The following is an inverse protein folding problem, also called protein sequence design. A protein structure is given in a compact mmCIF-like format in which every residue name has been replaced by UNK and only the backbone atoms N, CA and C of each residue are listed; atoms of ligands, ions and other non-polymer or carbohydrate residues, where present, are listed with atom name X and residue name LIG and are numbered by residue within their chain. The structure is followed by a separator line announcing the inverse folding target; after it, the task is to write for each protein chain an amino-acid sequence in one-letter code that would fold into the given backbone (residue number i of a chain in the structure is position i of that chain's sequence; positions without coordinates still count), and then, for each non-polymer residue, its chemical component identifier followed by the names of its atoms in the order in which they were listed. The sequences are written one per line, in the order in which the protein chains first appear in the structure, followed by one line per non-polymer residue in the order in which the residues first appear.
data_IF_082411944788
#
_entry.id   IF_082411944788
#
_cell.length_a   1.000
_cell.length_b   1.000
_cell.length_c   1.000
_cell.angle_alpha   90.00
_cell.angle_beta   90.00
_cell.angle_gamma   90.00
#
_symmetry.space_group_name_H-M   'P 1'
#
loop_
_entity.id
_entity.type
_entity.pdbx_description
1 polymer ?
#
# COMPACT_ATOMS: atom_id res chain seq x y z
N UNK A 1 -77.16 -53.72 5.52
CA UNK A 1 -75.25 -53.65 6.51
C UNK A 1 -74.65 -52.83 5.64
N UNK A 2 -73.73 -52.11 6.82
CA UNK A 2 -73.57 -50.70 6.35
C UNK A 2 -71.89 -50.60 5.62
N UNK A 3 -71.99 -49.36 5.10
CA UNK A 3 -71.34 -48.88 4.27
C UNK A 3 -70.14 -48.29 5.40
N UNK A 4 -68.87 -48.99 4.60
CA UNK A 4 -67.65 -48.61 5.80
C UNK A 4 -67.01 -47.47 6.11
N UNK A 5 -67.54 -47.32 7.40
CA UNK A 5 -66.63 -46.17 8.37
C UNK A 5 -65.31 -45.67 7.63
N UNK A 6 -64.61 -47.21 7.91
CA UNK A 6 -63.09 -46.68 7.42
C UNK A 6 -62.77 -45.77 6.04
N UNK A 7 -63.44 -46.09 5.15
CA UNK A 7 -63.30 -45.15 3.79
C UNK A 7 -63.50 -43.67 4.02
N UNK A 8 -64.12 -43.33 5.03
CA UNK A 8 -64.29 -41.88 4.90
C UNK A 8 -63.32 -41.35 6.25
N UNK A 9 -62.79 -42.19 7.27
CA UNK A 9 -61.87 -41.87 8.13
C UNK A 9 -60.57 -42.05 6.80
N UNK A 10 -60.40 -42.85 6.34
CA UNK A 10 -59.37 -42.82 5.31
C UNK A 10 -59.05 -41.07 4.52
N UNK A 11 -60.46 -41.40 4.17
CA UNK A 11 -60.69 -39.73 3.11
C UNK A 11 -59.89 -38.52 4.08
N UNK A 12 -60.27 -38.77 5.42
CA UNK A 12 -60.56 -37.65 6.40
C UNK A 12 -58.86 -37.51 6.79
N UNK A 13 -58.24 -38.65 6.83
CA UNK A 13 -56.86 -38.72 7.51
C UNK A 13 -56.07 -38.13 6.32
N UNK A 14 -56.07 -38.44 4.91
CA UNK A 14 -55.50 -37.39 3.81
C UNK A 14 -55.80 -36.22 3.70
N UNK A 15 -56.87 -35.95 3.58
CA UNK A 15 -57.37 -34.66 3.58
C UNK A 15 -56.75 -33.35 4.63
N UNK A 16 -56.74 -34.57 6.46
CA UNK A 16 -55.57 -33.67 7.21
C UNK A 16 -54.36 -33.52 7.23
N UNK A 17 -53.99 -34.68 6.27
CA UNK A 17 -52.69 -34.38 5.93
C UNK A 17 -51.88 -33.85 4.94
N UNK A 18 -52.84 -33.69 3.73
CA UNK A 18 -53.18 -32.74 3.10
C UNK A 18 -52.83 -31.11 3.54
N UNK A 19 -53.67 -30.75 4.64
CA UNK A 19 -53.64 -29.50 5.22
C UNK A 19 -52.82 -29.32 5.89
N UNK A 20 -51.76 -30.38 6.49
CA UNK A 20 -51.10 -29.62 7.50
C UNK A 20 -49.68 -30.03 6.85
N UNK A 21 -49.56 -30.62 5.34
CA UNK A 21 -48.56 -30.06 4.21
C UNK A 21 -48.66 -28.99 3.32
N UNK A 22 -49.78 -28.44 3.10
CA UNK A 22 -49.98 -27.06 3.13
C UNK A 22 -49.73 -25.89 3.72
N UNK A 23 -50.16 -26.04 4.95
CA UNK A 23 -50.17 -25.31 6.25
C UNK A 23 -47.99 -25.42 6.44
N UNK A 24 -47.26 -26.37 6.15
CA UNK A 24 -45.90 -26.90 6.67
C UNK A 24 -45.47 -25.93 5.09
N UNK A 25 -45.72 -26.19 4.43
CA UNK A 25 -45.19 -25.48 2.46
C UNK A 25 -45.65 -23.89 3.11
N UNK A 26 -46.58 -23.44 2.99
CA UNK A 26 -47.13 -22.18 3.76
C UNK A 26 -45.68 -21.55 4.71
N UNK A 27 -45.75 -21.85 6.10
CA UNK A 27 -45.11 -21.70 6.92
C UNK A 27 -43.55 -21.67 5.93
N UNK A 28 -42.98 -22.29 4.85
CA UNK A 28 -41.61 -22.71 4.79
C UNK A 28 -41.57 -21.35 3.96
N UNK A 29 -42.49 -20.98 2.86
CA UNK A 29 -42.73 -19.81 2.20
C UNK A 29 -42.63 -18.43 2.86
N UNK A 30 -43.31 -18.53 4.09
CA UNK A 30 -43.04 -17.21 4.88
C UNK A 30 -41.52 -17.24 5.55
N UNK A 31 -41.45 -18.29 6.35
CA UNK A 31 -39.76 -18.23 6.66
C UNK A 31 -38.93 -18.13 5.46
N UNK A 32 -38.75 -17.99 4.25
CA UNK A 32 -38.05 -18.00 3.38
C UNK A 32 -37.97 -16.48 2.71
N UNK A 33 -39.47 -15.74 2.90
CA UNK A 33 -39.67 -14.86 2.28
C UNK A 33 -39.08 -13.91 3.74
N UNK A 34 -39.60 -13.69 5.06
CA UNK A 34 -38.71 -13.44 6.18
C UNK A 34 -37.06 -13.05 5.80
N UNK A 35 -36.74 -14.37 5.95
CA UNK A 35 -35.25 -14.70 5.64
C UNK A 35 -34.77 -13.32 4.42
N UNK A 36 -35.55 -13.52 3.03
CA UNK A 36 -35.36 -12.69 2.10
C UNK A 36 -34.80 -11.52 2.47
N UNK A 37 -36.26 -10.64 2.59
CA UNK A 37 -36.62 -9.42 3.42
C UNK A 37 -35.87 -9.06 4.34
N UNK A 38 -35.01 -10.08 5.33
CA UNK A 38 -34.11 -9.09 6.48
C UNK A 38 -32.88 -9.12 5.42
N UNK A 39 -32.52 -9.82 4.55
CA UNK A 39 -31.29 -9.58 4.10
C UNK A 39 -31.59 -8.67 3.67
N UNK A 40 -32.26 -7.93 2.62
CA UNK A 40 -32.80 -7.52 1.55
C UNK A 40 -32.81 -5.84 2.48
N UNK A 41 -33.64 -5.78 3.88
CA UNK A 41 -33.15 -4.80 4.48
C UNK A 41 -31.66 -4.41 4.49
N UNK A 42 -31.10 -5.45 5.63
CA UNK A 42 -29.94 -5.35 5.79
C UNK A 42 -28.90 -4.53 4.48
N UNK A 43 -29.04 -5.02 3.66
CA UNK A 43 -28.51 -4.99 2.38
C UNK A 43 -28.60 -2.88 2.36
N UNK A 44 -29.74 -2.92 1.56
CA UNK A 44 -30.28 -1.56 1.74
C UNK A 44 -29.51 -0.34 2.76
N UNK A 45 -29.63 -0.91 3.90
CA UNK A 45 -29.17 -0.07 4.94
C UNK A 45 -27.65 0.14 4.99
N UNK A 46 -26.85 -0.86 4.70
CA UNK A 46 -25.20 -1.07 4.82
C UNK A 46 -25.12 0.24 3.46
N UNK A 47 -25.75 -0.15 2.40
CA UNK A 47 -25.52 0.71 0.99
C UNK A 47 -25.93 2.11 1.59
N UNK A 48 -27.08 2.33 1.99
CA UNK A 48 -27.18 3.67 2.84
C UNK A 48 -26.01 4.37 3.69
N UNK A 49 -25.89 3.57 4.83
CA UNK A 49 -24.53 3.94 5.35
C UNK A 49 -23.78 4.29 4.46
N UNK A 50 -23.36 3.35 3.23
CA UNK A 50 -22.00 3.50 3.12
C UNK A 50 -22.15 4.63 2.08
N UNK A 51 -23.49 5.01 1.45
CA UNK A 51 -23.01 6.71 0.60
C UNK A 51 -23.50 7.83 1.58
N UNK A 52 -24.08 7.23 2.72
CA UNK A 52 -23.80 8.41 3.62
C UNK A 52 -22.31 8.83 4.02
N UNK A 53 -21.25 7.68 4.57
CA UNK A 53 -19.95 8.03 5.34
C UNK A 53 -19.07 8.53 3.45
N UNK A 54 -19.48 8.35 2.47
CA UNK A 54 -18.64 8.93 1.52
C UNK A 54 -19.35 10.06 0.93
N UNK A 55 -20.55 10.82 1.37
CA UNK A 55 -21.18 11.90 1.25
C UNK A 55 -20.35 12.66 2.20
N UNK A 56 -20.39 12.33 3.19
CA UNK A 56 -19.55 12.94 4.70
C UNK A 56 -18.24 13.51 4.62
N UNK A 57 -17.67 12.34 3.62
CA UNK A 57 -15.82 12.90 3.15
C UNK A 57 -16.18 13.75 2.14
N UNK A 58 -17.15 13.44 0.55
CA UNK A 58 -17.18 14.74 -0.20
C UNK A 58 -17.24 16.26 0.41
N UNK A 59 -18.25 16.21 1.50
CA UNK A 59 -18.45 17.09 1.63
C UNK A 59 -17.67 18.27 2.61
N UNK A 60 -16.20 17.40 3.12
CA UNK A 60 -15.08 18.22 3.50
C UNK A 60 -13.87 18.30 2.36
N UNK A 61 -14.16 17.92 0.92
CA UNK A 61 -13.17 17.72 0.06
C UNK A 61 -13.67 18.38 -1.38
N UNK A 62 -15.22 18.22 -1.29
CA UNK A 62 -15.63 18.76 -2.56
C UNK A 62 -15.27 16.80 -3.54
N UNK A 63 -15.95 16.81 -5.05
CA UNK A 63 -15.90 16.26 -5.47
C UNK A 63 -14.66 16.46 -7.01
N UNK A 64 -14.27 17.66 -7.05
CA UNK A 64 -13.61 18.09 -7.65
C UNK A 64 -12.13 18.41 -7.47
N UNK A 65 -10.94 17.01 -7.93
CA UNK A 65 -9.55 17.20 -7.58
C UNK A 65 -8.75 18.51 -8.16
N UNK A 66 -9.33 19.47 -8.37
CA UNK A 66 -8.58 20.59 -9.31
C UNK A 66 -8.70 21.81 -8.04
N UNK A 67 -9.62 21.57 -6.74
CA UNK A 67 -9.54 22.23 -5.70
C UNK A 67 -9.21 21.65 -4.69
N UNK A 68 -7.50 21.19 -4.38
CA UNK A 68 -7.06 21.91 -2.91
C UNK A 68 -7.71 22.88 -2.31
N UNK A 69 -8.08 23.10 -1.35
CA UNK A 69 -8.29 24.62 -0.40
C UNK A 69 -6.82 25.39 -0.67
N UNK A 70 -7.11 26.39 -1.36
CA UNK A 70 -6.35 27.38 -1.49
C UNK A 70 -5.73 27.33 -0.25
N UNK A 71 -4.36 26.62 0.14
CA UNK A 71 -3.67 26.71 1.15
C UNK A 71 -3.74 27.34 2.35
N UNK A 72 -4.66 28.98 2.56
CA UNK A 72 -5.69 29.51 3.15
C UNK A 72 -6.94 28.23 4.44
N UNK A 73 -7.08 27.76 3.74
CA UNK A 73 -8.17 26.94 4.12
C UNK A 73 -8.32 25.24 4.35
N UNK A 74 -6.90 24.88 4.77
CA UNK A 74 -6.91 23.08 4.64
C UNK A 74 -7.71 22.79 6.06
N UNK A 75 -8.42 21.88 5.96
CA UNK A 75 -9.33 21.88 6.63
C UNK A 75 -8.43 20.53 8.26
N UNK A 76 -9.26 21.18 9.95
CA UNK A 76 -8.29 20.43 10.89
C UNK A 76 -8.32 18.89 10.80
N UNK A 77 -6.75 18.23 10.79
CA UNK A 77 -6.34 17.07 11.21
C UNK A 77 -7.77 16.20 11.87
N UNK A 78 -7.70 16.61 12.99
CA UNK A 78 -8.48 16.10 13.32
C UNK A 78 -9.77 15.40 12.80
N UNK A 79 -10.28 16.10 11.97
CA UNK A 79 -12.10 16.41 11.77
C UNK A 79 -12.02 15.21 10.60
N UNK A 80 -11.21 15.53 9.68
CA UNK A 80 -10.17 14.85 8.40
C UNK A 80 -10.20 13.36 8.84
N UNK A 81 -9.62 13.43 10.11
CA UNK A 81 -8.94 12.00 10.28
C UNK A 81 -10.18 11.33 11.03
N UNK A 82 -10.91 11.13 11.44
CA UNK A 82 -12.41 10.68 11.86
C UNK A 82 -13.34 9.82 10.72
N UNK A 83 -13.13 11.42 9.49
CA UNK A 83 -13.78 10.66 8.39
C UNK A 83 -13.22 9.96 7.62
N UNK A 84 -12.17 9.85 7.55
CA UNK A 84 -11.17 9.34 6.54
C UNK A 84 -11.19 7.94 7.15
N UNK A 85 -11.08 7.32 8.43
CA UNK A 85 -11.06 6.18 8.59
C UNK A 85 -12.43 5.38 8.59
N UNK A 86 -13.58 6.54 9.04
CA UNK A 86 -15.00 5.69 8.17
C UNK A 86 -14.90 5.23 6.77
N UNK A 87 -14.48 6.14 5.70
CA UNK A 87 -14.35 5.85 4.32
C UNK A 87 -13.38 4.54 4.57
N UNK A 88 -12.39 4.50 4.60
CA UNK A 88 -11.40 3.17 4.62
C UNK A 88 -11.92 2.38 5.06
N UNK A 89 -12.88 2.08 6.01
CA UNK A 89 -13.17 0.99 6.76
C UNK A 89 -14.37 0.17 5.26
N UNK A 90 -15.12 1.17 4.44
CA UNK A 90 -16.14 0.88 3.27
C UNK A 90 -15.06 0.52 2.01
N UNK A 91 -13.83 1.21 1.72
CA UNK A 91 -13.44 1.56 1.09
C UNK A 91 -13.59 0.21 -0.34
N UNK A 92 -14.18 0.93 -1.46
CA UNK A 92 -14.09 -0.03 -2.75
C UNK A 92 -13.25 0.58 -3.88
N UNK A 93 -12.67 0.33 -4.01
CA UNK A 93 -11.37 0.50 -5.37
C UNK A 93 -11.89 1.35 -6.55
N UNK A 94 -13.30 0.63 -7.24
CA UNK A 94 -13.74 1.09 -8.28
C UNK A 94 -14.53 2.51 -8.00
N UNK A 95 -15.15 2.70 -6.73
CA UNK A 95 -15.58 3.42 -6.28
C UNK A 95 -14.68 4.84 -5.39
N UNK A 96 -13.74 4.71 -5.10
CA UNK A 96 -13.22 5.69 -3.83
C UNK A 96 -11.91 5.58 -4.57
N UNK A 97 -11.29 4.76 -5.76
CA UNK A 97 -10.16 5.72 -6.15
C UNK A 97 -9.55 6.69 -6.11
N UNK A 98 -10.84 7.80 -6.84
CA UNK A 98 -10.72 9.76 -6.49
C UNK A 98 -10.77 10.22 -5.24
N UNK A 99 -11.13 9.39 -4.45
CA UNK A 99 -11.04 10.14 -3.06
C UNK A 99 -9.99 9.81 -2.29
N UNK A 100 -9.30 8.45 -2.81
CA UNK A 100 -7.62 8.15 -2.22
C UNK A 100 -7.12 9.56 -2.59
N UNK A 101 -7.12 9.33 -4.00
CA UNK A 101 -6.11 10.55 -4.56
C UNK A 101 -5.95 11.95 -3.85
N UNK A 102 -7.53 12.40 -3.83
CA UNK A 102 -8.11 13.94 -2.95
C UNK A 102 -7.38 13.66 -1.87
N UNK A 103 -7.79 12.71 -1.04
CA UNK A 103 -7.16 12.20 0.60
C UNK A 103 -5.78 12.31 0.42
N UNK A 104 -4.90 11.40 -0.22
CA UNK A 104 -3.82 11.89 -0.51
C UNK A 104 -2.85 13.20 -0.68
N UNK A 105 -3.50 13.59 -1.46
CA UNK A 105 -3.27 15.26 -2.22
C UNK A 105 -3.03 16.25 -0.38
N UNK A 106 -4.38 16.17 0.33
CA UNK A 106 -4.61 16.83 2.10
C UNK A 106 -3.64 16.43 2.47
N UNK A 107 -2.98 14.82 2.58
CA UNK A 107 -2.28 13.71 3.30
C UNK A 107 -0.68 15.43 3.08
N UNK A 108 -0.52 15.53 2.06
CA UNK A 108 0.96 16.05 1.62
C UNK A 108 0.98 17.28 1.94
N UNK A 109 -0.13 17.98 1.71
CA UNK A 109 -0.40 19.63 1.92
C UNK A 109 -0.60 19.64 3.84
N UNK A 110 -1.52 18.84 4.01
CA UNK A 110 -1.26 18.56 5.65
C UNK A 110 0.21 18.60 6.10
N UNK A 111 1.06 17.33 5.72
CA UNK A 111 1.86 17.23 6.16
C UNK A 111 3.39 18.39 6.25
N UNK A 112 2.96 19.31 5.27
CA UNK A 112 3.91 20.57 4.52
C UNK A 112 3.42 21.59 5.71
N UNK A 113 2.51 21.95 6.54
CA UNK A 113 1.94 22.27 7.33
C UNK A 113 2.94 22.65 8.62
N UNK A 114 3.08 23.72 9.35
CA UNK A 114 3.76 23.70 10.50
C UNK A 114 3.17 24.09 11.56
N UNK A 115 1.06 24.54 11.14
CA UNK A 115 0.65 24.36 12.30
C UNK A 115 -0.06 23.15 12.65
N UNK A 116 0.00 22.89 13.98
CA UNK A 116 -0.68 21.69 14.59
C UNK A 116 -2.47 21.58 14.33
N UNK A 117 -3.14 22.29 14.00
CA UNK A 117 -4.16 22.16 13.93
C UNK A 117 -4.57 21.45 12.40
N UNK A 118 -3.56 21.66 11.21
CA UNK A 118 -3.59 21.49 9.99
C UNK A 118 -2.83 19.89 9.67
N UNK A 119 -1.59 20.00 10.89
CA UNK A 119 -0.54 18.83 10.58
C UNK A 119 -1.31 17.53 10.78
N UNK A 120 -1.52 16.86 9.78
CA UNK A 120 -1.72 15.00 9.99
C UNK A 120 -1.02 14.46 11.36
N UNK A 121 0.12 14.82 11.61
CA UNK A 121 0.89 14.08 12.52
C UNK A 121 0.45 14.53 14.01
N UNK A 122 -0.28 15.64 13.75
CA UNK A 122 -1.13 15.90 15.49
C UNK A 122 -1.71 15.08 16.31
N UNK A 123 -2.79 13.81 15.20
CA UNK A 123 -3.10 13.15 15.48
C UNK A 123 -2.57 11.73 15.88
N UNK A 124 -1.51 11.59 15.57
CA UNK A 124 -0.42 10.42 15.88
C UNK A 124 0.00 11.08 17.26
N UNK A 125 -0.17 12.38 17.76
CA UNK A 125 0.45 12.96 19.23
C UNK A 125 -0.72 12.68 20.43
N UNK A 126 -1.74 13.02 19.82
CA UNK A 126 -3.00 13.10 20.65
C UNK A 126 -3.16 11.03 21.15
N UNK A 127 -2.92 11.06 22.53
CA UNK A 127 -2.46 9.70 22.98
C UNK A 127 -4.06 8.58 22.73
N UNK A 128 -5.45 9.25 22.79
CA UNK A 128 -6.53 8.99 22.46
C UNK A 128 -6.68 8.44 20.62
N UNK A 129 -6.02 8.98 19.67
CA UNK A 129 -6.15 8.84 18.25
C UNK A 129 -5.00 7.78 17.88
N UNK A 130 -3.85 7.80 18.25
CA UNK A 130 -2.39 7.14 18.64
C UNK A 130 -2.68 5.96 17.22
N UNK A 131 -3.17 5.30 18.26
CA UNK A 131 -3.67 3.62 18.11
C UNK A 131 -4.83 3.55 16.22
N UNK A 132 -5.67 4.07 16.54
CA UNK A 132 -6.56 4.15 15.08
C UNK A 132 -5.86 4.87 14.08
N UNK A 133 -4.36 6.05 14.50
CA UNK A 133 -3.77 6.62 13.37
C UNK A 133 -2.93 5.81 12.57
N UNK A 134 -1.94 4.96 13.47
CA UNK A 134 -1.21 4.32 13.16
C UNK A 134 -2.05 2.85 12.02
N UNK A 135 -3.08 2.55 12.82
CA UNK A 135 -4.05 1.68 11.49
C UNK A 135 -4.37 1.81 10.45
N UNK A 136 -4.83 3.32 10.42
CA UNK A 136 -5.33 4.12 9.71
C UNK A 136 -3.96 4.24 8.35
N UNK A 137 -3.21 5.05 9.31
CA UNK A 137 -2.18 5.21 7.73
C UNK A 137 -1.32 3.96 6.71
N UNK A 138 -1.10 3.15 8.05
CA UNK A 138 -1.03 1.68 7.22
C UNK A 138 -1.89 1.13 6.44
N UNK A 139 -3.36 1.21 7.05
CA UNK A 139 -3.92 0.59 5.78
C UNK A 139 -3.97 1.73 4.26
N UNK A 140 -4.06 3.27 4.80
CA UNK A 140 -3.27 4.60 3.04
C UNK A 140 -2.33 3.95 2.84
N UNK A 141 -1.19 3.68 3.51
CA UNK A 141 0.11 3.52 2.84
C UNK A 141 0.00 2.13 2.06
N UNK A 142 -0.81 0.94 2.23
CA UNK A 142 -0.92 -0.29 1.27
C UNK A 142 -1.78 -0.12 0.37
N UNK A 143 -2.87 0.51 0.06
CA UNK A 143 -4.19 1.06 -0.72
C UNK A 143 -2.84 1.98 -2.00
N UNK A 144 -2.16 2.70 -1.46
CA UNK A 144 -1.36 3.76 -1.98
C UNK A 144 -0.71 3.24 -3.07
N UNK A 145 0.33 1.54 -2.79
CA UNK A 145 0.81 0.28 -3.37
C UNK A 145 0.12 -0.08 -4.30
N UNK A 146 -1.46 -0.68 -3.42
CA UNK A 146 -2.03 -1.51 -4.98
C UNK A 146 -2.70 -0.78 -5.77
N UNK A 147 -2.76 0.63 -5.87
CA UNK A 147 -2.99 1.62 -7.12
C UNK A 147 -1.81 1.52 -7.70
N UNK A 148 -0.60 1.92 -7.17
CA UNK A 148 0.33 1.65 -8.00
C UNK A 148 0.34 0.51 -8.69
N UNK A 149 0.75 -0.21 -8.38
CA UNK A 149 0.27 -1.99 -9.51
C UNK A 149 -0.69 -1.23 -10.59
N UNK A 150 -1.83 -1.10 -10.05
CA UNK A 150 -2.96 -0.50 -11.48
C UNK A 150 -2.65 0.51 -12.44
N UNK A 151 -1.69 1.38 -12.17
CA UNK A 151 -1.32 2.51 -12.69
C UNK A 151 -0.20 2.51 -13.87
N UNK A 152 -0.83 3.26 -15.04
CA UNK A 152 -0.06 2.86 -16.43
C UNK A 152 1.16 4.40 -16.32
N UNK A 153 2.62 3.84 -16.04
CA UNK A 153 3.39 5.04 -16.33
C UNK A 153 3.61 6.04 -17.68
N UNK A 154 2.43 5.17 -18.92
CA UNK A 154 3.11 5.81 -20.24
C UNK A 154 1.76 6.94 -20.23
N UNK A 155 0.42 6.78 -19.46
CA UNK A 155 -0.46 7.99 -20.14
C UNK A 155 0.20 9.49 -18.22
N UNK A 156 0.09 10.24 -19.04
CA UNK A 156 0.37 11.41 -18.54
C UNK A 156 -0.22 11.92 -17.14
N UNK A 157 -1.53 12.05 -17.20
CA UNK A 157 -2.08 11.85 -15.97
C UNK A 157 -1.88 10.57 -14.76
N UNK A 158 -2.20 9.34 -15.32
CA UNK A 158 -1.33 8.77 -14.30
C UNK A 158 0.14 8.58 -13.55
N UNK A 159 0.70 8.76 -14.74
CA UNK A 159 2.26 9.14 -14.17
C UNK A 159 2.88 10.29 -12.85
N UNK A 160 1.10 11.19 -13.39
CA UNK A 160 0.92 12.33 -12.06
C UNK A 160 0.46 11.62 -10.77
N UNK A 161 0.06 10.35 -10.84
CA UNK A 161 -0.44 9.76 -9.87
C UNK A 161 0.61 8.92 -9.19
N UNK A 162 1.43 7.87 -9.90
CA UNK A 162 2.62 7.50 -9.86
C UNK A 162 3.37 8.11 -8.77
N UNK A 163 3.66 9.61 -8.90
CA UNK A 163 4.27 10.54 -8.07
C UNK A 163 3.69 10.82 -6.86
N UNK A 164 1.89 11.39 -7.22
CA UNK A 164 1.52 11.86 -5.97
C UNK A 164 1.66 10.16 -4.70
N UNK A 165 1.26 9.12 -5.34
CA UNK A 165 1.43 7.92 -4.31
C UNK A 165 2.94 7.54 -3.87
N UNK A 166 4.09 7.75 -4.72
CA UNK A 166 5.50 7.63 -4.23
C UNK A 166 5.85 8.62 -3.31
N UNK A 167 5.45 9.93 -3.16
CA UNK A 167 5.39 10.99 -2.15
C UNK A 167 4.77 10.46 -1.19
N UNK A 168 3.75 10.32 -1.45
CA UNK A 168 3.20 9.91 0.27
C UNK A 168 3.92 8.74 0.62
N UNK A 169 4.10 7.83 0.20
CA UNK A 169 4.94 6.33 1.05
C UNK A 169 6.40 7.18 1.58
N UNK A 170 6.83 8.02 0.60
CA UNK A 170 8.37 8.70 0.96
C UNK A 170 7.78 9.78 2.43
N UNK A 171 6.58 10.59 2.77
CA UNK A 171 6.45 11.22 3.38
C UNK A 171 6.39 10.19 5.15
N UNK A 172 5.65 9.01 4.34
CA UNK A 172 4.91 8.57 5.86
C UNK A 172 6.70 7.36 6.20
N UNK A 173 7.63 7.21 5.48
CA UNK A 173 8.35 6.31 5.65
C UNK A 173 9.82 7.03 6.78
N UNK A 174 9.62 8.32 6.88
CA UNK A 174 10.82 8.63 7.45
C UNK A 174 9.86 10.18 8.01
N UNK A 175 10.76 10.37 9.65
CA UNK A 175 10.26 11.47 10.22
C UNK A 175 10.93 12.79 9.56
N UNK A 176 11.77 12.99 9.10
CA UNK A 176 12.73 14.07 8.12
C UNK A 176 12.15 14.87 8.02
N UNK A 177 10.97 14.67 6.61
CA UNK A 177 9.96 14.52 6.07
C UNK A 177 8.64 15.29 6.43
N UNK A 178 8.66 15.40 8.02
CA UNK A 178 7.84 16.19 8.46
C UNK A 178 8.00 17.73 8.64
N UNK A 179 7.48 18.76 8.42
CA UNK A 179 7.90 19.83 8.24
C UNK A 179 7.80 20.39 9.68
N UNK A 180 6.40 19.83 10.24
CA UNK A 180 6.19 20.34 12.17
C UNK A 180 7.08 19.52 13.08
N UNK A 181 7.85 18.81 12.62
CA UNK A 181 8.73 17.78 13.56
C UNK A 181 10.29 18.83 13.09
N UNK A 182 10.18 19.56 12.26
CA UNK A 182 12.03 20.34 12.12
C UNK A 182 11.92 21.39 13.36
N UNK A 183 10.67 21.71 14.08
CA UNK A 183 10.43 23.01 15.23
C UNK A 183 10.95 22.18 16.17
N UNK A 184 12.50 22.99 17.22
CA UNK A 184 13.32 22.53 18.01
C UNK A 184 12.58 22.22 19.09
N UNK A 185 11.44 22.56 19.69
CA UNK A 185 10.30 22.13 20.69
C UNK A 185 9.80 20.67 20.74
N UNK A 186 9.48 20.15 19.16
CA UNK A 186 9.46 18.97 18.91
C UNK A 186 10.34 17.78 18.93
N UNK A 187 11.54 18.13 18.54
CA UNK A 187 12.35 17.40 18.58
C UNK A 187 12.64 16.12 19.42
N UNK A 188 12.19 16.20 20.39
CA UNK A 188 12.03 15.27 21.69
C UNK A 188 11.30 13.86 21.25
N UNK A 189 10.57 14.07 20.31
CA UNK A 189 9.52 13.55 19.93
C UNK A 189 9.44 12.70 18.64
N UNK A 190 10.69 12.99 18.36
CA UNK A 190 11.55 12.21 17.04
C UNK A 190 11.68 10.85 17.35
N UNK A 191 12.53 10.31 18.35
CA UNK A 191 12.55 9.10 18.32
C UNK A 191 11.20 8.40 18.70
N UNK A 192 10.51 8.27 19.21
CA UNK A 192 9.30 7.68 19.03
C UNK A 192 8.41 7.73 17.55
N UNK A 193 8.07 8.64 16.80
CA UNK A 193 7.65 9.14 15.91
C UNK A 193 8.58 8.06 14.94
N UNK A 194 9.78 8.01 14.87
CA UNK A 194 10.64 7.39 14.01
C UNK A 194 10.04 6.14 14.01
N UNK A 195 10.37 5.65 15.43
CA UNK A 195 9.61 3.96 15.69
C UNK A 195 8.31 3.60 14.62
N UNK A 196 7.37 4.79 14.70
CA UNK A 196 6.28 4.80 14.30
C UNK A 196 6.54 4.55 12.36
N UNK A 197 7.09 5.07 12.21
CA UNK A 197 7.40 5.14 10.65
C UNK A 197 8.44 3.95 10.72
N UNK A 198 8.59 3.15 10.89
CA UNK A 198 9.75 2.24 11.12
C UNK A 198 8.66 0.88 11.04
N UNK A 199 7.25 0.85 12.08
CA UNK A 199 6.50 -0.19 12.03
C UNK A 199 5.71 -0.07 10.88
N UNK A 200 5.47 1.26 10.04
CA UNK A 200 4.32 1.22 9.01
C UNK A 200 5.51 0.61 7.92
N UNK A 201 6.89 0.95 7.80
CA UNK A 201 7.48 0.31 6.99
C UNK A 201 7.74 -0.81 6.73
N UNK A 202 7.55 -1.71 7.91
CA UNK A 202 7.62 -2.88 8.26
C UNK A 202 5.80 -3.52 7.63
N UNK A 203 4.99 -2.96 8.27
CA UNK A 203 3.55 -3.37 7.32
C UNK A 203 3.69 -4.03 5.96
N UNK A 204 4.40 -2.21 5.44
CA UNK A 204 5.16 -2.41 4.09
C UNK A 204 5.58 -3.32 3.26
N UNK A 205 6.35 -3.88 4.26
CA UNK A 205 7.48 -5.27 3.81
C UNK A 205 6.43 -5.94 3.56
N UNK A 206 5.76 -6.44 4.66
CA UNK A 206 4.79 -7.52 4.91
C UNK A 206 3.94 -7.61 3.73
N UNK A 207 3.32 -6.43 3.55
CA UNK A 207 2.62 -6.77 2.31
C UNK A 207 3.28 -6.25 1.18
N UNK A 208 3.90 -6.11 0.81
CA UNK A 208 4.70 -6.34 -0.67
C UNK A 208 5.41 -5.23 -1.74
N UNK A 209 5.25 -4.38 -0.58
CA UNK A 209 5.98 -3.40 -1.49
C UNK A 209 7.25 -3.48 -2.04
N UNK A 210 8.29 -4.45 -2.11
CA UNK A 210 9.33 -4.56 -2.94
C UNK A 210 8.92 -5.20 -4.60
N UNK A 211 7.77 -5.76 -4.80
CA UNK A 211 7.08 -6.77 -5.69
C UNK A 211 6.09 -5.38 -6.58
N UNK A 212 5.51 -4.11 -5.49
CA UNK A 212 5.27 -3.19 -5.81
C UNK A 212 6.19 -2.17 -6.81
N UNK A 213 7.15 -1.87 -6.42
CA UNK A 213 8.17 -1.14 -6.61
C UNK A 213 8.72 -1.48 -8.21
N UNK A 214 9.40 -2.91 -7.98
CA UNK A 214 9.72 -3.68 -8.92
C UNK A 214 8.73 -2.90 -10.25
N UNK A 215 7.07 -3.56 -10.34
CA UNK A 215 6.60 -3.04 -11.08
C UNK A 215 6.33 -2.40 -11.75
N UNK A 216 6.67 -0.73 -10.97
CA UNK A 216 6.35 0.49 -11.39
C UNK A 216 8.24 1.11 -11.92
N UNK A 217 9.43 -0.08 -11.51
CA UNK A 217 10.48 0.07 -12.47
C UNK A 217 10.25 -0.64 -13.71
N UNK A 218 9.44 -1.65 -13.87
CA UNK A 218 9.96 -2.63 -15.10
C UNK A 218 8.84 -1.96 -15.87
N UNK A 219 7.25 -1.58 -15.82
CA UNK A 219 7.01 -0.30 -16.79
C UNK A 219 7.11 1.04 -17.07
N UNK A 220 8.38 1.59 -15.88
CA UNK A 220 8.76 2.68 -16.11
C UNK A 220 10.33 3.03 -16.78
N UNK A 221 10.82 1.79 -16.63
CA UNK A 221 12.41 1.97 -17.23
C UNK A 221 12.45 1.18 -18.48
N UNK A 222 11.74 -0.08 -18.74
CA UNK A 222 11.86 -1.19 -19.79
C UNK A 222 10.82 -0.96 -20.84
N UNK A 223 11.90 0.20 -21.89
CA UNK A 223 11.18 0.78 -22.71
C UNK A 223 11.95 1.67 -23.97
N UNK A 224 11.74 1.66 -24.73
CA UNK A 224 12.39 2.87 -25.40
C UNK A 224 12.92 3.97 -24.86
N UNK A 225 12.19 4.40 -24.52
CA UNK A 225 12.56 5.56 -23.63
C UNK A 225 11.53 5.84 -22.30
N UNK A 226 12.24 6.22 -21.06
CA UNK A 226 11.86 5.92 -19.73
C UNK A 226 10.97 6.87 -19.65
N UNK A 227 9.98 6.33 -19.10
CA UNK A 227 8.41 7.14 -18.88
C UNK A 227 8.36 7.85 -17.11
N UNK A 228 9.18 7.18 -15.99
CA UNK A 228 9.53 7.69 -15.06
C UNK A 228 10.89 8.65 -15.00
N UNK A 229 11.07 9.46 -14.41
CA UNK A 229 12.36 10.74 -14.32
C UNK A 229 12.83 10.39 -13.19
N UNK A 230 14.15 11.07 -12.86
CA UNK A 230 15.17 11.06 -12.00
C UNK A 230 14.44 11.24 -10.63
N UNK A 231 13.17 12.06 -10.18
CA UNK A 231 13.35 11.83 -9.07
C UNK A 231 12.47 11.08 -8.60
N UNK A 232 11.23 10.02 -9.03
CA UNK A 232 10.43 9.02 -8.77
C UNK A 232 11.21 7.70 -8.72
N UNK A 233 12.53 7.83 -9.36
CA UNK A 233 13.31 6.71 -9.18
C UNK A 233 14.44 6.87 -8.17
N UNK A 234 14.35 8.27 -7.77
CA UNK A 234 15.75 8.03 -6.57
C UNK A 234 14.03 7.46 -5.28
N UNK A 235 13.19 8.37 -5.52
CA UNK A 235 11.77 7.83 -4.76
C UNK A 235 11.76 6.74 -4.34
N UNK A 236 11.74 5.39 -5.52
CA UNK A 236 11.75 4.22 -4.96
C UNK A 236 13.18 3.46 -4.72
N UNK A 237 14.12 3.72 -4.58
CA UNK A 237 15.46 3.65 -4.40
C UNK A 237 15.67 3.54 -2.71
N UNK A 238 15.30 5.28 -2.29
CA UNK A 238 14.85 5.73 -1.23
C UNK A 238 14.22 4.63 -0.27
N UNK A 239 13.07 4.25 -0.72
CA UNK A 239 12.21 3.46 -0.03
C UNK A 239 12.32 2.29 -0.39
N UNK A 240 13.18 1.41 -1.14
CA UNK A 240 13.60 0.25 -1.01
C UNK A 240 14.82 0.33 -0.20
N UNK A 241 15.34 1.60 0.48
CA UNK A 241 16.47 0.83 1.27
C UNK A 241 15.97 1.68 2.60
N UNK A 242 15.47 1.93 3.04
CA UNK A 242 14.90 2.69 4.35
C UNK A 242 14.20 1.27 5.42
N UNK A 243 13.84 0.39 4.78
CA UNK A 243 13.49 -0.80 5.13
C UNK A 243 14.65 -1.78 6.07
N UNK A 244 15.49 -1.49 4.81
CA UNK A 244 17.13 -2.73 4.77
C UNK A 244 17.84 -1.51 5.65
N UNK A 245 17.81 -0.38 6.07
CA UNK A 245 18.37 0.18 6.99
C UNK A 245 18.45 0.15 8.24
N UNK A 246 15.97 -0.05 8.63
CA UNK A 246 15.95 0.42 9.82
C UNK A 246 15.88 -1.27 10.40
N UNK A 247 15.83 -2.51 9.55
CA UNK A 247 16.08 -3.77 9.87
C UNK A 247 17.24 -4.39 9.76
N UNK A 248 18.27 -3.24 10.74
CA UNK A 248 19.76 -4.07 10.80
C UNK A 248 20.60 -4.77 10.06
N UNK A 249 19.87 -4.14 8.55
CA UNK A 249 20.89 -5.31 7.39
C UNK A 249 20.35 -6.44 6.87
N UNK A 250 19.06 -7.23 7.50
CA UNK A 250 18.59 -8.13 7.61
C UNK A 250 18.89 -8.86 6.04
N UNK A 251 19.38 -10.21 5.82
CA UNK A 251 19.27 -11.08 5.12
C UNK A 251 18.09 -11.15 4.13
N UNK A 252 17.09 -11.32 4.87
CA UNK A 252 15.07 -11.07 4.34
C UNK A 252 14.88 -10.21 3.58
N UNK A 253 15.46 -8.98 3.95
CA UNK A 253 15.59 -7.69 2.99
C UNK A 253 16.46 -7.67 1.56
N UNK A 254 17.70 -7.99 2.24
CA UNK A 254 18.62 -8.07 1.06
C UNK A 254 17.73 -8.71 -0.27
N UNK A 255 17.63 -9.98 0.75
CA UNK A 255 17.12 -10.91 -0.20
C UNK A 255 16.22 -10.68 -1.21
N UNK A 256 14.94 -9.51 -0.62
CA UNK A 256 13.67 -9.33 -1.37
C UNK A 256 14.51 -7.98 -2.37
N UNK A 257 15.48 -7.45 -1.52
CA UNK A 257 16.29 -6.05 -2.83
C UNK A 257 16.69 -7.15 -3.70
N UNK A 258 17.86 -7.69 -3.65
CA UNK A 258 17.95 -8.77 -5.02
C UNK A 258 16.89 -9.19 -5.72
N UNK A 259 15.79 -9.57 -5.28
CA UNK A 259 14.93 -10.50 -6.38
C UNK A 259 14.09 -9.14 -7.18
N UNK A 260 13.62 -8.08 -6.26
CA UNK A 260 12.72 -7.01 -6.86
C UNK A 260 13.27 -5.91 -7.14
N UNK A 261 14.66 -5.42 -6.99
CA UNK A 261 14.84 -4.18 -7.31
C UNK A 261 16.18 -4.66 -7.64
N UNK A 262 17.39 -5.01 -7.95
CA UNK A 262 18.72 -5.33 -8.78
C UNK A 262 18.52 -6.22 -9.34
N UNK A 263 16.92 -7.14 -9.71
CA UNK A 263 16.96 -7.98 -10.75
C UNK A 263 15.82 -6.88 -12.12
N UNK A 264 15.77 -5.68 -11.64
CA UNK A 264 15.24 -4.95 -12.94
C UNK A 264 16.08 -4.65 -14.25
N UNK A 265 16.02 -4.69 -15.12
CA UNK A 265 16.32 -4.35 -16.39
C UNK A 265 17.11 -3.44 -16.59
N UNK A 266 18.43 -3.24 -16.87
CA UNK A 266 19.51 -2.06 -16.95
C UNK A 266 19.09 -0.91 -16.02
N UNK A 267 19.24 -1.03 -14.27
CA UNK A 267 18.66 -0.46 -13.10
C UNK A 267 20.19 0.53 -12.83
N UNK A 268 20.83 -0.17 -13.13
CA UNK A 268 22.25 0.66 -12.62
C UNK A 268 22.53 1.90 -13.80
N UNK A 269 22.21 1.09 -14.81
CA UNK A 269 22.19 1.80 -16.21
C UNK A 269 21.44 3.48 -16.37
N UNK A 270 19.81 2.87 -15.89
CA UNK A 270 19.00 4.05 -15.53
C UNK A 270 19.68 5.41 -14.54
N UNK A 271 19.96 4.74 -13.05
CA UNK A 271 20.68 5.18 -12.24
C UNK A 271 21.49 6.04 -12.63
N UNK A 272 22.48 5.60 -13.34
CA UNK A 272 23.79 6.38 -13.86
C UNK A 272 23.14 7.63 -14.36
N UNK A 273 22.71 7.36 -15.82
CA UNK A 273 22.00 8.80 -16.38
C UNK A 273 20.56 9.43 -16.21
N UNK A 274 19.85 8.73 -15.45
CA UNK A 274 18.43 9.74 -15.00
C UNK A 274 18.47 9.76 -13.28
N UNK A 275 18.67 9.25 -12.45
CA UNK A 275 19.37 9.22 -11.37
C UNK A 275 20.19 8.84 -10.23
N UNK A 276 21.56 9.70 -10.53
CA UNK A 276 22.45 9.97 -10.41
C UNK A 276 22.62 9.61 -7.95
N UNK A 277 21.59 10.78 -7.80
CA UNK A 277 21.48 10.24 -6.41
C UNK A 277 21.18 9.19 -5.37
N UNK A 278 19.83 8.71 -7.01
CA UNK A 278 19.95 6.87 -6.20
C UNK A 278 21.18 6.24 -6.15
N UNK A 279 22.22 6.16 -7.11
CA UNK A 279 23.20 5.45 -7.20
C UNK A 279 23.87 6.12 -6.21
N UNK A 280 24.26 7.53 -5.62
CA UNK A 280 25.33 7.64 -4.52
C UNK A 280 24.51 6.86 -3.55
N UNK A 281 23.22 6.97 -3.37
CA UNK A 281 22.51 6.18 -1.76
C UNK A 281 23.39 4.41 -1.90
N UNK A 282 23.55 3.96 -3.53
CA UNK A 282 24.22 2.79 -3.16
C UNK A 282 25.48 2.51 -2.35
N UNK A 283 26.30 3.25 -3.23
CA UNK A 283 27.98 3.31 -2.59
C UNK A 283 27.70 4.26 -0.94
N UNK A 284 26.94 4.97 -0.59
CA UNK A 284 26.70 5.39 0.48
C UNK A 284 26.42 4.69 1.60
N UNK A 285 25.90 3.79 1.16
CA UNK A 285 25.63 2.89 2.16
C UNK A 285 26.06 1.08 2.01
N UNK A 286 27.17 1.35 0.95
CA UNK A 286 27.64 0.18 0.67
C UNK A 286 27.15 -1.11 -0.02
N UNK A 287 25.98 -1.10 -0.73
CA UNK A 287 25.02 -2.06 -0.89
C UNK A 287 25.47 -2.60 -2.12
N UNK A 288 26.78 -2.73 -2.81
CA UNK A 288 27.47 -3.63 -3.95
C UNK A 288 27.86 -4.53 -2.88
N UNK A 289 28.69 -3.95 -1.98
CA UNK A 289 29.20 -5.15 -1.08
C UNK A 289 28.16 -6.71 -0.25
N UNK A 290 27.05 -5.82 -0.30
CA UNK A 290 26.59 -6.56 0.70
C UNK A 290 25.80 -7.54 -0.29
N UNK A 291 25.39 -6.79 -1.14
CA UNK A 291 24.58 -7.98 -2.09
C UNK A 291 25.68 -9.21 -2.62
N UNK A 292 26.52 -8.59 -2.58
CA UNK A 292 27.92 -9.40 -3.58
C UNK A 292 28.10 -10.30 -2.05
N UNK A 293 28.52 -10.69 -0.60
CA UNK A 293 28.50 -11.19 0.07
C UNK A 293 27.49 -12.10 0.61
N UNK A 294 25.92 -11.65 0.18
CA UNK A 294 24.82 -11.54 0.63
C UNK A 294 24.67 -13.59 -0.37
N UNK A 295 24.77 -13.15 -2.01
CA UNK A 295 24.82 -13.72 -3.35
C UNK A 295 26.02 -14.83 -2.75
N UNK A 296 27.31 -14.48 -2.36
CA UNK A 296 28.46 -15.27 -2.50
C UNK A 296 27.99 -16.84 -1.78
N UNK A 297 26.99 -16.53 -0.22
CA UNK A 297 26.91 -17.61 0.26
C UNK A 297 25.79 -18.78 -0.47
N UNK A 298 26.60 -19.88 -0.69
CA UNK A 298 25.34 -20.91 -1.45
C UNK A 298 23.99 -21.12 -1.16
N UNK A 299 23.72 -21.03 -0.34
CA UNK A 299 21.67 -20.88 -0.13
C UNK A 299 21.37 -19.93 -0.12
N UNK A 300 21.59 -18.67 0.06
CA UNK A 300 21.18 -17.52 -0.53
C UNK A 300 21.09 -17.58 -2.20
N UNK A 301 21.96 -17.85 -2.74
CA UNK A 301 22.16 -17.61 -4.20
C UNK A 301 21.25 -18.74 -4.68
N UNK A 302 21.02 -19.62 -4.22
CA UNK A 302 20.05 -21.21 -4.17
C UNK A 302 18.48 -20.42 -4.19
N UNK A 303 18.53 -19.50 -3.00
CA UNK A 303 17.24 -18.80 -2.83
C UNK A 303 16.77 -17.86 -4.05
N UNK A 304 17.66 -17.00 -4.31
CA UNK A 304 17.45 -16.00 -5.12
C UNK A 304 16.98 -16.72 -7.07
N UNK A 305 18.26 -17.31 -7.28
CA UNK A 305 17.76 -17.96 -8.52
C UNK A 305 16.78 -19.07 -9.06
N UNK A 306 16.41 -19.83 -7.47
CA UNK A 306 15.29 -20.57 -7.86
C UNK A 306 13.78 -19.77 -8.08
N UNK A 307 14.03 -18.51 -7.38
CA UNK A 307 12.40 -17.22 -7.46
C UNK A 307 12.75 -16.65 -8.59
N UNK A 308 13.76 -15.84 -9.28
CA UNK A 308 14.05 -15.55 -10.23
C UNK A 308 13.74 -16.09 -11.82
N UNK A 309 12.99 -16.02 -12.31
CA UNK A 309 13.26 -16.36 -13.89
C UNK A 309 14.73 -16.09 -14.24
N UNK A 310 14.70 -16.85 -15.16
CA UNK A 310 16.24 -17.15 -16.05
C UNK A 310 16.39 -15.65 -16.42
N UNK A 311 15.94 -14.37 -17.26
CA UNK A 311 15.69 -13.63 -17.55
C UNK A 311 16.54 -12.40 -16.98
N UNK A 312 15.30 -12.67 -15.45
CA UNK A 312 15.89 -11.52 -14.87
C UNK A 312 16.94 -12.09 -13.89
N UNK A 313 17.49 -13.18 -13.58
CA UNK A 313 18.84 -13.60 -13.15
C UNK A 313 19.96 -13.49 -13.88
N UNK A 314 19.67 -12.65 -15.07
CA UNK A 314 20.84 -12.23 -16.49
C UNK A 314 20.31 -10.53 -15.58
N UNK A 315 19.71 -10.01 -15.49
CA UNK A 315 19.57 -8.45 -15.07
C UNK A 315 20.24 -8.44 -13.73
N UNK A 316 19.71 -9.22 -12.94
CA UNK A 316 20.70 -9.05 -11.59
C UNK A 316 22.09 -9.25 -11.51
N UNK A 317 22.61 -9.99 -12.51
CA UNK A 317 23.90 -9.83 -12.63
C UNK A 317 24.64 -8.88 -13.50
N UNK A 318 23.77 -8.25 -14.64
CA UNK A 318 24.17 -7.57 -15.49
C UNK A 318 24.40 -6.29 -14.85
N UNK A 319 23.26 -5.82 -13.79
CA UNK A 319 23.28 -5.04 -12.68
C UNK A 319 25.06 -5.03 -11.94
N UNK A 320 24.68 -6.41 -10.96
CA UNK A 320 26.31 -6.15 -10.34
C UNK A 320 27.14 -5.96 -10.80
N UNK A 321 27.38 -6.35 -12.16
CA UNK A 321 28.56 -6.23 -13.33
C UNK A 321 28.70 -5.17 -13.56
N UNK A 322 27.99 -3.94 -14.11
CA UNK A 322 28.13 -3.36 -13.98
C UNK A 322 28.04 -1.90 -12.65
N UNK A 323 27.53 -2.78 -11.42
CA UNK A 323 28.22 -1.79 -10.27
C UNK A 323 29.39 -2.13 -9.73
N UNK A 324 29.66 -3.10 -10.22
CA UNK A 324 31.22 -3.63 -10.15
C UNK A 324 32.31 -2.83 -10.59
N UNK A 325 32.14 -2.54 -12.23
CA UNK A 325 32.64 -1.74 -13.05
C UNK A 325 32.99 -0.31 -12.34
N UNK A 326 31.88 0.52 -11.74
CA UNK A 326 31.61 1.46 -11.53
C UNK A 326 32.37 1.59 -9.79
N UNK A 327 33.02 0.43 -9.07
CA UNK A 327 33.25 0.39 -8.12
C UNK A 327 34.68 0.01 -8.43
N UNK A 328 35.27 -0.14 -9.47
CA UNK A 328 36.93 -0.93 -9.71
C UNK A 328 37.99 -0.35 -9.01
N UNK A 329 37.53 1.31 -8.45
CA UNK A 329 38.66 1.74 -8.13
C UNK A 329 38.89 1.66 -6.13
N UNK A 330 37.34 1.48 -6.18
CA UNK A 330 37.35 1.42 -4.64
C UNK A 330 36.75 -0.06 -3.95
N UNK A 331 35.32 -0.47 -4.17
CA UNK A 331 35.27 -1.81 -2.95
C UNK A 331 35.44 -3.03 -3.74
N UNK A 332 35.84 -3.01 -5.33
CA UNK A 332 35.95 -4.09 -6.17
C UNK A 332 37.31 -4.68 -5.55
N UNK A 333 38.42 -3.82 -5.70
CA UNK A 333 39.80 -4.67 -5.47
C UNK A 333 39.73 -5.30 -3.65
N UNK A 334 38.98 -4.98 -3.15
CA UNK A 334 38.91 -5.39 -1.86
C UNK A 334 38.47 -6.78 -1.40
N UNK A 335 36.83 -6.97 -2.64
CA UNK A 335 36.14 -8.07 -2.62
C UNK A 335 36.43 -9.17 -3.73
N UNK A 336 37.39 -8.75 -4.58
CA UNK A 336 38.30 -9.64 -5.50
C UNK A 336 39.24 -10.26 -5.45
N UNK A 337 39.93 -10.09 -4.71
CA UNK A 337 41.28 -9.98 -4.16
C UNK A 337 41.30 -9.74 -2.60
N UNK A 338 40.46 -10.75 -1.73
CA UNK A 338 40.67 -11.12 -0.58
C UNK A 338 42.24 -10.67 -0.15
N UNK A 339 43.02 -9.89 0.21
CA UNK A 339 44.78 -10.00 0.68
C UNK A 339 44.46 -10.97 1.59
N UNK A 340 45.52 -12.05 1.24
CA UNK A 340 45.51 -13.84 2.18
C UNK A 340 46.76 -13.00 2.89
#
# INVERSE_FOLDING_TARGET
MFPSNESKRGAFLEHVREAREERMAERLRDVAAVKIQAHIRGWLVRESEKKKIRNEFDEIFGLESTLLPDLKNIPHATIVFKKAVRLFKIFERDKDCKRLEIYTRYLLSSMDSDDLKISYVCCAMNKALTLQWIQHIKEVAVRACEELEFLHVEVASENRLVSLYLHLLLIFSATTTWRLLQQEHLQPLRPALNKLTQNIMAELVTKGIYHTLQQVLIKGLCRGKPAIRGPAITTIITLSLRPFLASEQSHNILSLMAIHIFSVPALIHHLVTLAPDGLRMFHSHKIFEKILEFVYEEQNLRIVFNTLEGCYALCLLANLVHLAYLERETSLPELAFPTF
#
